data_IF_759309806321
#
_entry.id   IF_759309806321
#
_cell.length_a   1.000
_cell.length_b   1.000
_cell.length_c   1.000
_cell.angle_alpha   90.00
_cell.angle_beta   90.00
_cell.angle_gamma   90.00
#
_symmetry.space_group_name_H-M   'P 1'
#
loop_
_entity.id
_entity.type
_entity.pdbx_description
1 polymer ?
#
# COMPACT_ATOMS: atom_id res chain seq x y z
N UNK A 1 -39.46 -8.90 19.54
CA UNK A 1 -39.69 -9.90 18.10
C UNK A 1 -39.16 -8.69 17.04
N UNK A 2 -38.00 -9.10 16.93
CA UNK A 2 -37.19 -9.43 15.64
C UNK A 2 -37.39 -8.33 14.86
N UNK A 3 -36.33 -7.89 14.19
CA UNK A 3 -35.89 -7.18 13.10
C UNK A 3 -34.42 -8.38 12.70
N UNK A 4 -35.15 -8.68 11.57
CA UNK A 4 -34.15 -9.56 10.77
C UNK A 4 -33.54 -8.82 9.60
N UNK A 5 -32.26 -8.88 10.19
CA UNK A 5 -31.16 -8.42 9.36
C UNK A 5 -31.39 -8.53 7.42
N UNK A 6 -31.64 -7.38 6.97
CA UNK A 6 -31.62 -7.54 5.41
C UNK A 6 -30.09 -8.30 4.63
N UNK A 7 -30.34 -9.37 4.41
CA UNK A 7 -29.29 -9.81 3.56
C UNK A 7 -29.43 -9.32 2.51
N UNK A 8 -28.34 -8.45 1.80
CA UNK A 8 -28.19 -7.72 0.83
C UNK A 8 -27.69 -9.04 -0.09
N UNK A 9 -28.21 -10.16 -1.01
CA UNK A 9 -27.81 -10.97 -1.90
C UNK A 9 -27.27 -10.64 -3.15
N UNK A 10 -25.76 -10.58 -3.20
CA UNK A 10 -24.82 -10.38 -4.24
C UNK A 10 -25.79 -10.50 -5.63
N UNK A 11 -26.12 -9.60 -6.51
CA UNK A 11 -26.54 -9.27 -7.73
C UNK A 11 -25.78 -10.49 -8.82
N UNK A 12 -26.44 -11.26 -10.07
CA UNK A 12 -26.04 -12.15 -10.48
C UNK A 12 -24.83 -12.11 -11.21
N UNK A 13 -24.44 -10.71 -11.61
CA UNK A 13 -23.47 -10.26 -12.37
C UNK A 13 -22.03 -10.38 -11.57
N UNK A 14 -22.10 -10.07 -10.45
CA UNK A 14 -21.17 -10.03 -9.66
C UNK A 14 -20.60 -11.52 -9.57
N UNK A 15 -21.35 -12.66 -9.25
CA UNK A 15 -20.56 -13.74 -9.40
C UNK A 15 -20.40 -14.72 -10.49
N UNK A 16 -20.65 -14.35 -11.32
CA UNK A 16 -20.42 -14.52 -13.02
C UNK A 16 -18.61 -14.38 -13.21
N UNK A 17 -18.75 -12.79 -12.53
CA UNK A 17 -17.34 -12.29 -13.11
C UNK A 17 -16.11 -12.74 -11.96
N UNK A 18 -16.46 -13.18 -10.71
CA UNK A 18 -15.61 -14.08 -10.07
C UNK A 18 -15.07 -15.52 -10.30
N UNK A 19 -16.71 -16.27 -10.82
CA UNK A 19 -16.46 -17.45 -11.82
C UNK A 19 -15.12 -17.53 -12.43
N UNK A 20 -15.64 -16.71 -13.64
CA UNK A 20 -14.50 -16.34 -14.54
C UNK A 20 -13.45 -15.77 -14.51
N UNK A 21 -12.92 -15.27 -13.35
CA UNK A 21 -11.20 -14.43 -12.97
C UNK A 21 -10.75 -16.23 -12.06
N UNK A 22 -12.03 -16.81 -11.88
CA UNK A 22 -11.29 -18.22 -11.30
C UNK A 22 -11.10 -19.04 -12.22
N UNK A 23 -11.80 -19.06 -13.22
CA UNK A 23 -11.20 -20.01 -14.63
C UNK A 23 -10.09 -19.41 -15.40
N UNK A 24 -10.16 -18.26 -15.41
CA UNK A 24 -8.99 -17.51 -15.91
C UNK A 24 -7.46 -17.68 -15.19
N UNK A 25 -7.94 -18.17 -13.74
CA UNK A 25 -6.47 -18.22 -13.05
C UNK A 25 -6.31 -19.73 -12.97
N UNK A 26 -6.98 -20.62 -13.21
CA UNK A 26 -7.05 -22.37 -13.51
C UNK A 26 -6.48 -22.79 -15.04
N UNK A 27 -7.07 -21.89 -16.03
CA UNK A 27 -6.09 -22.05 -17.13
C UNK A 27 -4.64 -21.62 -16.83
N UNK A 28 -4.11 -20.54 -16.42
CA UNK A 28 -2.55 -19.33 -16.22
C UNK A 28 -2.05 -21.39 -15.17
N UNK A 29 -2.41 -21.46 -14.76
CA UNK A 29 -1.88 -22.46 -13.53
C UNK A 29 -1.72 -23.49 -14.26
N UNK A 30 -1.91 -23.66 -15.36
CA UNK A 30 -2.19 -25.43 -16.61
C UNK A 30 -0.95 -25.82 -16.69
N UNK A 31 -0.37 -25.06 -17.03
CA UNK A 31 1.06 -24.82 -17.53
C UNK A 31 2.37 -23.79 -17.27
N UNK A 32 3.47 -24.27 -17.27
CA UNK A 32 4.69 -23.12 -16.56
C UNK A 32 4.65 -22.04 -17.83
N UNK A 33 4.54 -21.68 -19.13
CA UNK A 33 4.31 -20.87 -19.75
C UNK A 33 2.94 -19.88 -19.69
N UNK A 34 2.10 -20.42 -19.33
CA UNK A 34 0.75 -19.44 -19.03
C UNK A 34 1.14 -18.91 -17.81
N UNK A 35 1.55 -19.86 -16.42
CA UNK A 35 1.70 -19.26 -15.46
C UNK A 35 2.98 -17.83 -15.30
N UNK A 36 4.26 -18.23 -15.66
CA UNK A 36 4.89 -17.04 -16.42
C UNK A 36 4.58 -15.82 -16.66
N UNK A 37 3.58 -16.09 -18.22
CA UNK A 37 3.23 -15.27 -18.83
C UNK A 37 1.85 -14.12 -17.61
N UNK A 38 1.50 -15.25 -17.01
CA UNK A 38 0.34 -14.82 -15.75
C UNK A 38 1.00 -13.85 -14.91
N UNK A 39 2.19 -13.94 -14.36
CA UNK A 39 3.43 -13.29 -13.69
C UNK A 39 3.64 -12.17 -14.01
N UNK A 40 4.12 -12.61 -15.64
CA UNK A 40 4.21 -10.92 -16.34
C UNK A 40 3.45 -10.38 -16.73
N UNK A 41 2.52 -10.26 -16.67
CA UNK A 41 0.85 -9.81 -16.88
C UNK A 41 1.09 -8.88 -15.41
N UNK A 42 1.25 -9.24 -14.32
CA UNK A 42 1.16 -8.59 -12.95
C UNK A 42 2.16 -7.59 -12.49
N UNK A 43 3.71 -7.83 -13.49
CA UNK A 43 4.52 -6.89 -12.85
C UNK A 43 4.27 -5.51 -13.08
N UNK A 44 3.55 -4.67 -13.97
CA UNK A 44 3.18 -3.49 -13.75
C UNK A 44 2.00 -3.49 -12.18
N UNK A 45 1.61 -3.83 -11.90
CA UNK A 45 0.98 -3.67 -10.42
C UNK A 45 2.09 -3.83 -9.77
N UNK A 46 3.14 -4.72 -9.33
CA UNK A 46 4.18 -4.48 -8.27
C UNK A 46 4.99 -3.49 -8.58
N UNK A 47 4.98 -2.44 -10.03
CA UNK A 47 5.68 -1.46 -9.78
C UNK A 47 4.76 -0.07 -9.58
N UNK A 48 3.96 -0.29 -9.74
CA UNK A 48 2.48 0.70 -9.12
C UNK A 48 2.98 0.65 -7.72
N UNK A 49 2.94 -0.66 -6.93
CA UNK A 49 2.93 -0.67 -5.83
C UNK A 49 3.88 -0.03 -5.13
N UNK A 50 5.42 -0.47 -5.70
CA UNK A 50 6.97 0.16 -5.32
C UNK A 50 6.42 1.42 -4.93
N UNK A 51 6.40 2.00 -6.30
CA UNK A 51 6.61 3.37 -6.88
C UNK A 51 5.44 4.16 -5.56
N UNK A 52 4.47 3.83 -5.45
CA UNK A 52 3.85 4.58 -4.51
C UNK A 52 4.04 3.90 -2.83
N UNK A 53 4.57 3.03 -2.33
CA UNK A 53 5.44 2.87 -1.34
C UNK A 53 6.90 3.44 -1.31
N UNK A 54 7.23 4.11 -2.24
CA UNK A 54 8.84 4.22 -2.09
C UNK A 54 9.13 5.78 -1.46
N UNK A 55 8.37 6.58 -1.17
CA UNK A 55 8.41 7.65 -0.43
C UNK A 55 8.09 7.26 1.23
N UNK A 56 7.98 6.21 1.81
CA UNK A 56 7.93 5.66 3.10
C UNK A 56 9.34 4.67 3.15
N UNK A 57 10.56 4.52 2.07
CA UNK A 57 11.38 4.20 2.42
C UNK A 57 13.01 4.65 2.41
N UNK A 58 13.70 4.67 3.09
CA UNK A 58 14.88 5.49 2.98
C UNK A 58 15.47 6.00 1.73
N UNK A 59 16.00 7.08 1.35
CA UNK A 59 16.37 7.63 0.65
C UNK A 59 17.60 6.71 -0.15
N UNK A 60 18.09 6.33 0.57
CA UNK A 60 19.46 5.15 0.28
C UNK A 60 19.20 3.76 0.00
N UNK A 61 18.08 3.78 0.23
CA UNK A 61 16.98 1.98 -0.35
C UNK A 61 16.54 1.73 -1.68
N UNK A 62 17.43 1.41 -2.60
CA UNK A 62 17.28 0.90 -4.02
C UNK A 62 15.77 0.28 -4.26
N UNK A 63 15.06 1.17 -5.23
CA UNK A 63 13.75 1.07 -5.89
C UNK A 63 13.54 -0.24 -6.59
N UNK A 64 15.05 -0.63 -6.94
CA UNK A 64 15.30 -2.36 -7.60
C UNK A 64 15.01 -3.21 -6.73
N UNK A 65 15.36 -3.32 -5.48
CA UNK A 65 15.48 -4.20 -4.05
C UNK A 65 14.15 -4.03 -3.81
N UNK A 66 13.14 -2.95 -3.87
CA UNK A 66 11.76 -2.91 -3.66
C UNK A 66 10.81 -3.81 -4.62
N UNK A 67 11.36 -3.32 -5.86
CA UNK A 67 10.84 -4.24 -7.26
C UNK A 67 10.84 -6.12 -6.71
N UNK A 68 12.50 -5.92 -6.58
CA UNK A 68 13.12 -7.48 -6.72
C UNK A 68 11.88 -8.49 -5.19
N UNK A 69 11.30 -7.30 -3.90
CA UNK A 69 10.39 -7.73 -3.31
C UNK A 69 9.13 -8.36 -3.56
N UNK A 70 8.80 -7.24 -4.01
CA UNK A 70 7.01 -6.74 -4.67
C UNK A 70 7.17 -7.99 -5.78
N UNK A 71 8.35 -8.76 -6.66
CA UNK A 71 8.07 -9.41 -7.56
C UNK A 71 8.16 -11.10 -6.70
N UNK A 72 9.29 -11.36 -5.72
CA UNK A 72 8.76 -12.25 -4.74
C UNK A 72 8.00 -12.31 -4.23
N UNK A 73 6.96 -11.61 -4.07
CA UNK A 73 5.99 -11.34 -2.93
C UNK A 73 4.28 -11.88 -4.28
N UNK A 74 4.76 -11.49 -5.78
CA UNK A 74 3.71 -11.86 -6.14
C UNK A 74 3.71 -13.19 -6.85
N UNK A 75 5.11 -13.75 -6.98
CA UNK A 75 5.12 -15.17 -7.36
C UNK A 75 4.49 -15.72 -5.79
N UNK A 76 4.74 -15.46 -4.76
CA UNK A 76 4.23 -16.54 -3.92
C UNK A 76 2.58 -16.13 -3.68
N UNK A 77 2.57 -15.21 -4.02
CA UNK A 77 0.71 -14.68 -4.25
C UNK A 77 0.06 -15.78 -5.22
N UNK A 78 0.60 -15.79 -6.65
CA UNK A 78 0.16 -16.69 -7.48
C UNK A 78 0.25 -18.69 -6.88
N UNK A 79 0.84 -18.77 -6.08
CA UNK A 79 1.16 -20.18 -5.80
C UNK A 79 0.43 -20.59 -4.63
N UNK A 80 -0.36 -19.18 -3.82
CA UNK A 80 -0.99 -19.25 -2.89
C UNK A 80 -2.40 -18.69 -3.01
N UNK A 81 -2.37 -18.61 -4.12
CA UNK A 81 -3.71 -17.93 -4.43
C UNK A 81 -5.30 -19.21 -4.43
N UNK A 82 -6.43 -18.68 -4.04
CA UNK A 82 -7.44 -19.94 -3.49
C UNK A 82 -8.99 -19.11 -4.29
N UNK A 83 -9.03 -19.23 -5.45
CA UNK A 83 -10.08 -18.20 -6.47
C UNK A 83 -11.26 -19.18 -5.35
N UNK A 84 -11.72 -19.70 -4.75
CA UNK A 84 -12.85 -19.83 -4.03
C UNK A 84 -13.48 -19.03 -2.77
N UNK A 85 -12.08 -18.27 -2.64
CA UNK A 85 -12.25 -17.26 -1.45
C UNK A 85 -13.02 -15.34 -1.70
N UNK A 86 -13.83 -15.63 -2.50
CA UNK A 86 -14.21 -14.46 -3.44
C UNK A 86 -13.46 -13.10 -3.56
N UNK A 87 -12.32 -13.43 -3.44
CA UNK A 87 -11.58 -12.11 -4.24
C UNK A 87 -10.51 -12.29 -5.85
N UNK A 88 -10.83 -11.12 -6.12
CA UNK A 88 -9.60 -11.29 -7.82
C UNK A 88 -8.24 -11.35 -7.22
N UNK A 89 -7.65 -11.79 -7.90
CA UNK A 89 -6.20 -12.61 -8.25
C UNK A 89 -5.70 -11.31 -7.94
N UNK A 90 -5.68 -9.82 -8.68
CA UNK A 90 -5.31 -8.68 -8.60
C UNK A 90 -5.23 -8.33 -7.19
N UNK A 91 -6.39 -7.86 -6.43
CA UNK A 91 -6.62 -7.50 -5.23
C UNK A 91 -5.80 -8.21 -3.89
N UNK A 92 -5.33 -9.63 -3.98
CA UNK A 92 -5.19 -10.41 -3.59
C UNK A 92 -3.32 -10.25 -3.72
N UNK A 93 -2.94 -10.32 -4.82
CA UNK A 93 -1.44 -10.47 -5.00
C UNK A 93 -1.34 -8.58 -4.63
N UNK A 94 -1.70 -7.53 -5.01
CA UNK A 94 -1.51 -6.18 -4.27
C UNK A 94 -1.66 -6.22 -2.48
N UNK A 95 -2.35 -6.97 -1.98
CA UNK A 95 -2.40 -6.97 -0.79
C UNK A 95 -0.99 -7.75 0.30
N UNK A 96 -0.77 -9.23 -0.68
CA UNK A 96 0.44 -9.92 -0.42
C UNK A 96 2.00 -8.56 -1.27
N UNK A 97 1.93 -8.40 -2.08
CA UNK A 97 2.77 -7.07 -2.19
C UNK A 97 2.96 -6.23 -1.41
N UNK A 98 2.21 -5.90 -0.97
CA UNK A 98 2.13 -4.52 0.24
C UNK A 98 2.63 -4.89 0.97
N UNK A 99 2.20 -6.16 1.34
CA UNK A 99 3.00 -7.32 2.93
C UNK A 99 4.33 -7.43 2.77
N UNK A 100 4.59 -7.70 2.01
CA UNK A 100 6.37 -8.25 1.78
C UNK A 100 6.90 -6.87 1.49
N UNK A 101 6.77 -5.48 1.21
CA UNK A 101 7.17 -4.44 1.07
C UNK A 101 7.29 -3.89 3.58
N UNK A 102 6.06 -3.66 3.40
CA UNK A 102 5.77 -3.52 4.74
C UNK A 102 6.87 -3.91 5.61
N UNK A 103 6.88 -5.45 5.35
CA UNK A 103 7.53 -6.28 6.28
C UNK A 103 8.81 -5.82 5.89
N UNK A 104 9.93 -5.43 4.79
CA UNK A 104 10.63 -4.95 4.72
C UNK A 104 11.09 -3.88 5.46
N UNK A 105 10.27 -2.81 5.35
CA UNK A 105 10.05 -1.63 6.06
C UNK A 105 10.11 -1.77 7.12
N UNK A 106 9.35 -2.73 8.03
CA UNK A 106 9.23 -3.34 9.08
C UNK A 106 11.33 -3.25 10.10
N UNK A 107 11.75 -4.73 8.94
CA UNK A 107 13.22 -4.75 8.80
C UNK A 107 13.96 -3.44 8.66
N UNK A 108 14.17 -2.51 8.43
CA UNK A 108 14.83 -1.48 8.41
C UNK A 108 14.16 -0.67 9.76
N UNK A 109 13.29 -0.50 9.63
CA UNK A 109 12.68 0.54 10.96
C UNK A 109 13.19 -0.59 12.08
N UNK A 110 13.52 -1.21 12.43
CA UNK A 110 14.21 -1.72 13.33
C UNK A 110 15.21 -0.95 14.05
N UNK A 111 15.47 -0.11 13.43
CA UNK A 111 16.25 1.70 13.63
C UNK A 111 15.41 3.05 12.66
N UNK A 112 14.69 3.35 14.19
CA UNK A 112 14.61 3.19 16.04
C UNK A 112 13.09 3.92 16.09
N UNK A 113 12.34 4.23 17.15
CA UNK A 113 11.54 4.77 17.92
C UNK A 113 11.33 6.18 17.86
N UNK A 114 12.60 6.74 17.59
CA UNK A 114 12.88 8.23 17.32
C UNK A 114 11.92 9.21 16.30
N UNK A 115 11.64 7.92 14.86
CA UNK A 115 10.95 8.40 13.76
C UNK A 115 9.56 8.58 14.36
N UNK A 116 8.96 7.98 14.77
CA UNK A 116 7.34 7.57 15.56
C UNK A 116 7.20 8.78 16.70
N UNK A 117 8.31 9.38 17.49
CA UNK A 117 8.33 10.26 18.37
C UNK A 117 8.73 11.45 17.40
N UNK A 118 9.32 11.66 16.49
CA UNK A 118 9.53 13.12 15.96
C UNK A 118 7.79 13.18 15.28
N UNK A 119 7.27 12.11 14.48
CA UNK A 119 5.65 12.29 14.06
C UNK A 119 5.14 12.80 14.85
N UNK A 120 4.62 12.38 16.25
CA UNK A 120 4.26 12.79 17.23
C UNK A 120 4.01 14.36 17.89
N UNK A 121 5.77 14.87 17.61
CA UNK A 121 6.29 16.17 17.85
C UNK A 121 5.97 17.29 16.71
N UNK A 122 5.94 16.53 16.13
CA UNK A 122 5.69 17.94 14.43
C UNK A 122 3.79 18.09 14.29
N UNK A 123 2.88 16.43 14.71
CA UNK A 123 1.69 16.76 14.70
C UNK A 123 1.34 17.97 16.09
N UNK A 124 2.31 17.99 17.36
CA UNK A 124 1.73 18.37 18.65
C UNK A 124 2.13 19.65 18.18
N UNK A 125 3.24 20.04 17.97
CA UNK A 125 4.21 21.66 17.43
C UNK A 125 3.13 22.37 16.87
N UNK A 126 2.12 21.46 15.27
CA UNK A 126 1.44 22.12 14.69
C UNK A 126 0.32 22.71 15.34
N UNK A 127 -0.47 22.31 16.22
CA UNK A 127 -0.84 22.36 16.75
C UNK A 127 -1.12 23.20 18.52
N UNK A 128 0.11 22.97 18.82
CA UNK A 128 0.68 24.11 19.71
C UNK A 128 0.89 25.40 19.05
N UNK A 129 1.36 26.03 17.97
CA UNK A 129 1.57 26.94 17.04
C UNK A 129 0.45 27.21 16.41
N UNK A 130 -0.74 26.71 16.23
CA UNK A 130 -2.00 27.11 15.71
C UNK A 130 -3.08 28.01 16.91
N UNK A 131 -2.98 27.43 18.08
CA UNK A 131 -3.06 27.45 19.22
C UNK A 131 -3.05 28.87 19.60
N UNK A 132 -1.17 29.25 19.54
CA UNK A 132 -0.67 30.89 19.92
C UNK A 132 -0.64 31.49 18.54
N UNK A 133 -0.90 31.07 17.44
CA UNK A 133 -0.57 32.38 15.98
C UNK A 133 -2.51 32.87 16.07
N UNK A 134 -3.55 31.67 16.22
CA UNK A 134 -4.69 31.76 15.90
C UNK A 134 -4.46 31.60 14.45
N UNK A 135 -3.84 30.91 13.43
CA UNK A 135 -3.96 31.09 12.23
C UNK A 135 -2.75 29.92 12.02
N UNK A 136 -3.06 28.76 10.71
CA UNK A 136 -1.85 28.11 10.34
C UNK A 136 -0.36 28.60 9.90
N UNK A 137 0.30 28.10 10.92
CA UNK A 137 1.45 28.07 10.87
C UNK A 137 2.51 27.90 9.24
N UNK A 138 3.60 28.74 9.33
CA UNK A 138 4.21 28.86 8.12
C UNK A 138 5.48 27.57 7.89
N UNK A 139 6.03 26.97 7.08
CA UNK A 139 6.82 25.86 7.49
C UNK A 139 8.62 26.45 8.26
N UNK A 140 8.68 28.06 8.10
CA UNK A 140 9.50 28.51 8.43
C UNK A 140 9.37 28.82 10.11
N UNK A 141 7.93 28.44 10.56
CA UNK A 141 7.41 29.05 11.84
C UNK A 141 7.75 27.74 12.82
N UNK A 142 7.80 26.78 11.91
CA UNK A 142 7.54 25.36 12.75
C UNK A 142 9.23 24.98 12.70
N UNK A 143 10.04 24.79 11.31
CA UNK A 143 11.09 24.34 11.21
C UNK A 143 12.26 25.42 12.68
N UNK A 144 11.65 26.36 12.85
CA UNK A 144 12.36 27.46 13.93
C UNK A 144 11.80 26.70 15.49
N UNK A 145 10.69 27.01 15.83
CA UNK A 145 10.25 25.18 16.81
C UNK A 145 10.65 24.52 17.33
N UNK A 146 10.47 23.73 16.70
CA UNK A 146 11.17 22.46 16.07
C UNK A 146 12.74 21.94 16.09
N UNK A 147 13.26 23.46 16.26
CA UNK A 147 14.98 23.57 15.77
C UNK A 147 15.41 22.59 14.60
N UNK A 148 14.74 22.66 13.59
CA UNK A 148 14.88 21.63 12.34
C UNK A 148 15.49 22.68 11.37
N UNK A 149 16.35 22.36 10.60
CA UNK A 149 16.68 22.91 8.95
C UNK A 149 15.26 22.42 7.87
N UNK A 150 15.43 23.46 7.16
CA UNK A 150 14.41 23.07 6.11
C UNK A 150 14.23 21.87 5.18
N UNK A 151 15.77 21.37 5.22
CA UNK A 151 15.60 20.10 4.49
C UNK A 151 15.36 18.69 5.50
N UNK A 152 15.56 18.88 6.92
CA UNK A 152 15.17 18.48 7.71
C UNK A 152 13.39 18.25 7.78
N UNK A 153 13.23 18.96 8.24
CA UNK A 153 11.77 19.02 8.41
C UNK A 153 10.84 18.91 6.98
N UNK A 154 11.40 18.70 5.88
CA UNK A 154 10.92 18.41 4.69
C UNK A 154 11.41 16.67 4.81
N UNK A 155 12.35 16.19 4.98
CA UNK A 155 12.45 14.98 5.46
C UNK A 155 11.59 14.17 6.43
N UNK A 156 11.23 15.16 7.50
CA UNK A 156 10.02 14.56 8.19
C UNK A 156 8.83 14.65 8.11
N UNK A 157 8.62 15.51 6.87
CA UNK A 157 6.81 15.34 6.37
C UNK A 157 6.82 14.15 5.69
N UNK A 158 7.84 14.00 4.86
CA UNK A 158 7.83 12.75 3.91
C UNK A 158 7.99 11.62 4.89
N UNK A 159 8.47 11.56 6.01
CA UNK A 159 8.20 10.35 7.05
C UNK A 159 7.15 9.81 8.00
N UNK A 160 6.32 11.26 8.01
CA UNK A 160 5.39 11.17 8.48
C UNK A 160 4.11 10.83 7.84
N UNK A 161 4.17 10.79 6.47
CA UNK A 161 2.90 10.99 6.40
C UNK A 161 2.40 9.60 6.18
N UNK A 162 1.14 9.60 6.74
CA UNK A 162 0.06 8.34 6.91
C UNK A 162 0.22 7.11 5.09
N UNK A 163 0.30 5.94 5.17
CA UNK A 163 0.12 5.59 4.49
C UNK A 163 -1.94 5.17 4.22
N UNK A 164 -1.80 6.26 3.38
CA UNK A 164 -3.26 6.11 2.66
C UNK A 164 -3.71 5.75 1.67
N UNK A 165 -4.09 4.48 1.34
CA UNK A 165 -4.18 3.56 0.21
C UNK A 165 -5.77 3.97 -0.24
N UNK A 166 -6.40 4.34 -1.12
CA UNK A 166 -7.48 5.02 -1.63
C UNK A 166 -7.11 3.35 -2.78
N UNK A 167 -8.08 2.25 -2.85
CA UNK A 167 -7.86 1.80 -4.19
C UNK A 167 -8.15 2.19 -5.21
N UNK A 168 -7.70 2.45 -6.29
CA UNK A 168 -7.72 2.76 -7.81
C UNK A 168 -8.89 1.73 -7.96
N UNK A 169 -10.15 2.33 -7.95
CA UNK A 169 -11.24 1.16 -9.19
C UNK A 169 -11.11 1.57 -10.09
N UNK A 170 -10.43 0.35 -10.66
CA UNK A 170 -9.94 -0.21 -12.05
C UNK A 170 -11.91 0.11 -13.31
N UNK A 171 -11.69 1.02 -13.46
CA UNK A 171 -12.75 1.79 -14.57
C UNK A 171 -12.79 -0.01 -15.48
N UNK A 172 -13.38 -0.49 -15.65
CA UNK A 172 -13.78 -1.53 -16.43
C UNK A 172 -14.03 -0.85 -17.95
N UNK A 173 -13.29 -1.16 -18.76
CA UNK A 173 -13.59 0.10 -20.33
C UNK A 173 -14.70 -1.35 -20.67
N UNK A 174 -15.91 -0.44 -20.91
CA UNK A 174 -16.92 -1.40 -21.90
C UNK A 174 -16.47 -1.78 -23.50
#
# INVERSE_FOLDING_TARGET
>A
MSNLASSHCPSEDHTKRFQQAADNYRHAMSNDRDRDQWIENYLPLVKSIVNRLRYHFPDNYETEDMYGIGVRSLILAVNRFDPSKGKSFGNYAALRIKGGLLDELRRIDHLPRANRAKAKSLQSTVVELEQVLKRPPTPEEICKELKLSSAEYEKLLKETQPIIFVPLETKSHH
#
